data_IF_870748463881
#
_entry.id   IF_870748463881
#
_cell.length_a   1.000
_cell.length_b   1.000
_cell.length_c   1.000
_cell.angle_alpha   90.00
_cell.angle_beta   90.00
_cell.angle_gamma   90.00
#
_symmetry.space_group_name_H-M   'P 1'
#
loop_
_entity.id
_entity.type
_entity.pdbx_description
1 polymer ?
#
# COMPACT_ATOMS: atom_id res chain seq x y z
N UNK A 1 -37.01 12.56 -36.36
CA UNK A 1 -36.20 12.97 -36.43
C UNK A 1 -35.82 12.46 -34.86
N UNK A 2 -35.48 11.02 -34.47
CA UNK A 2 -35.29 10.54 -32.89
C UNK A 2 -34.08 10.54 -32.60
N UNK A 3 -34.04 11.78 -31.73
CA UNK A 3 -32.84 11.73 -30.41
C UNK A 3 -32.69 10.96 -29.92
N UNK A 4 -31.47 10.27 -30.09
CA UNK A 4 -31.43 8.67 -29.60
C UNK A 4 -30.11 9.77 -28.27
N UNK A 5 -30.79 9.59 -27.23
CA UNK A 5 -29.82 10.13 -25.86
C UNK A 5 -29.07 8.44 -25.64
N UNK A 6 -27.67 8.67 -25.80
CA UNK A 6 -26.48 8.09 -25.08
C UNK A 6 -26.40 8.49 -23.49
N UNK A 7 -26.73 7.32 -22.91
CA UNK A 7 -26.24 7.40 -21.75
C UNK A 7 -25.05 6.79 -21.00
N UNK A 8 -24.37 7.54 -20.86
CA UNK A 8 -22.57 7.08 -20.73
C UNK A 8 -22.81 6.51 -19.55
N UNK A 9 -23.09 5.77 -18.91
CA UNK A 9 -22.55 4.83 -17.65
C UNK A 9 -21.40 4.91 -16.94
N UNK A 10 -21.16 5.83 -16.45
CA UNK A 10 -19.75 6.18 -15.80
C UNK A 10 -19.57 5.08 -14.86
N UNK A 11 -18.80 4.05 -15.21
CA UNK A 11 -18.79 2.72 -13.85
C UNK A 11 -17.89 3.47 -13.21
N UNK A 12 -18.44 3.40 -12.03
CA UNK A 12 -17.97 3.64 -10.57
C UNK A 12 -16.69 2.78 -10.39
N UNK A 13 -14.85 3.08 -10.64
CA UNK A 13 -14.41 1.84 -10.30
C UNK A 13 -13.78 1.48 -9.14
N UNK A 14 -14.60 0.60 -8.31
CA UNK A 14 -14.32 0.72 -6.90
C UNK A 14 -12.47 -0.16 -6.65
N UNK A 15 -11.88 0.99 -6.74
CA UNK A 15 -10.38 0.71 -6.33
C UNK A 15 -9.85 2.26 -5.99
N UNK A 16 -8.51 2.16 -5.43
CA UNK A 16 -8.19 3.49 -5.38
C UNK A 16 -7.40 4.02 -6.88
N UNK A 17 -8.10 4.90 -7.10
CA UNK A 17 -7.70 5.86 -8.17
C UNK A 17 -5.96 5.97 -8.30
N UNK A 18 -5.37 6.16 -9.46
CA UNK A 18 -3.94 5.98 -9.91
C UNK A 18 -2.73 7.39 -9.28
N UNK A 19 -3.75 8.24 -8.61
CA UNK A 19 -3.41 9.30 -8.01
C UNK A 19 -2.81 9.20 -6.92
N UNK A 20 -3.57 8.58 -5.95
CA UNK A 20 -3.56 7.84 -5.00
C UNK A 20 -2.49 7.26 -4.67
N UNK A 21 -2.31 6.05 -5.64
CA UNK A 21 -1.28 4.66 -5.74
C UNK A 21 0.25 5.66 -5.81
N UNK A 22 0.18 6.75 -6.98
CA UNK A 22 1.26 7.31 -6.87
C UNK A 22 1.75 8.39 -5.52
N UNK A 23 1.24 9.01 -4.60
CA UNK A 23 0.70 9.28 -3.89
C UNK A 23 1.46 8.77 -2.72
N UNK A 24 1.06 7.47 -2.67
CA UNK A 24 1.34 6.53 -1.80
C UNK A 24 2.99 5.75 -1.83
N UNK A 25 3.06 5.80 -3.28
CA UNK A 25 4.70 5.48 -3.58
C UNK A 25 5.23 6.25 -3.05
N UNK A 26 5.56 7.64 -3.26
CA UNK A 26 6.11 9.17 -2.89
C UNK A 26 5.99 8.63 -1.02
N UNK A 27 5.22 9.07 -0.16
CA UNK A 27 5.06 8.64 1.06
C UNK A 27 5.94 7.22 1.48
N UNK A 28 5.91 5.74 1.13
CA UNK A 28 6.46 5.00 1.53
C UNK A 28 8.11 4.98 1.30
N UNK A 29 8.18 5.68 -0.30
CA UNK A 29 9.82 6.11 -0.33
C UNK A 29 10.55 6.60 0.43
N UNK A 30 9.59 7.82 1.04
CA UNK A 30 9.82 8.72 1.81
C UNK A 30 10.02 8.04 3.18
N UNK A 31 9.43 7.90 3.74
CA UNK A 31 9.19 7.16 5.21
C UNK A 31 9.48 5.18 5.64
N UNK A 32 9.24 4.91 4.67
CA UNK A 32 9.26 3.23 4.93
C UNK A 32 10.60 2.40 3.89
N UNK A 33 10.98 2.69 2.55
CA UNK A 33 11.77 2.57 1.89
C UNK A 33 13.45 2.15 2.47
N UNK A 34 13.79 3.08 3.28
CA UNK A 34 14.77 3.15 3.86
C UNK A 34 15.16 1.73 4.91
N UNK A 35 13.98 1.32 5.32
CA UNK A 35 13.68 -0.27 5.74
C UNK A 35 13.30 -1.37 5.36
N UNK A 36 12.23 -0.75 4.30
CA UNK A 36 11.57 -1.88 3.64
C UNK A 36 12.02 -1.26 2.20
N UNK A 37 13.05 -1.02 1.51
CA UNK A 37 13.15 -1.06 0.00
C UNK A 37 13.53 -2.48 -0.19
N UNK A 38 15.09 -2.14 -1.58
CA UNK A 38 15.67 -3.24 -1.96
C UNK A 38 17.00 -3.32 -0.85
N UNK A 39 17.79 -4.68 -1.31
CA UNK A 39 18.97 -4.49 -1.01
C UNK A 39 18.90 -5.57 0.71
N UNK A 40 19.65 -5.20 1.50
CA UNK A 40 20.17 -6.06 2.77
C UNK A 40 19.09 -4.77 4.12
N UNK A 41 18.60 -3.99 3.55
CA UNK A 41 17.95 -3.54 4.44
C UNK A 41 17.20 -3.92 6.02
N UNK A 42 16.98 -3.28 6.77
CA UNK A 42 16.31 -4.40 7.99
C UNK A 42 15.02 -5.06 7.96
N UNK A 43 14.57 -4.16 7.48
CA UNK A 43 12.72 -5.22 6.89
C UNK A 43 12.82 -5.77 6.61
N UNK A 44 13.52 -5.64 5.16
CA UNK A 44 13.47 -6.64 4.43
C UNK A 44 14.18 -7.46 4.81
N UNK A 45 15.38 -7.72 5.37
CA UNK A 45 15.99 -8.89 6.05
C UNK A 45 14.88 -9.22 6.93
N UNK A 46 14.46 -8.60 7.87
CA UNK A 46 13.54 -8.76 8.66
C UNK A 46 12.28 -10.45 8.04
N UNK A 47 11.97 -9.54 7.23
CA UNK A 47 10.47 -10.48 6.42
C UNK A 47 11.21 -11.34 5.95
N UNK A 48 12.50 -11.49 4.57
CA UNK A 48 13.01 -12.57 4.07
C UNK A 48 13.63 -13.45 5.37
N UNK A 49 13.71 -13.60 6.76
CA UNK A 49 14.18 -14.63 7.12
C UNK A 49 12.46 -15.09 7.89
N UNK A 50 11.58 -14.66 7.97
CA UNK A 50 10.33 -14.37 8.33
C UNK A 50 9.66 -15.51 7.57
N UNK A 51 9.74 -15.18 6.42
CA UNK A 51 9.02 -15.62 5.07
C UNK A 51 9.71 -16.93 4.17
N UNK A 52 11.12 -17.03 4.26
CA UNK A 52 12.25 -18.49 4.00
C UNK A 52 11.21 -18.37 2.39
N UNK A 53 11.16 -17.55 1.81
CA UNK A 53 10.92 -17.53 -0.13
C UNK A 53 9.42 -17.92 -0.14
N UNK A 54 8.89 -17.85 0.97
CA UNK A 54 6.84 -18.15 0.77
C UNK A 54 6.35 -16.74 0.43
N UNK A 55 6.52 -15.68 0.28
CA UNK A 55 6.34 -14.46 0.28
C UNK A 55 7.15 -13.31 -0.14
N UNK A 56 7.01 -12.69 -0.78
CA UNK A 56 8.38 -11.21 -1.56
C UNK A 56 8.69 -10.80 0.05
N UNK A 57 9.87 -10.55 0.57
CA UNK A 57 10.26 -9.70 1.40
C UNK A 57 10.25 -8.36 1.51
N UNK A 58 10.15 -7.27 0.21
CA UNK A 58 9.80 -6.60 -0.36
C UNK A 58 8.24 -5.94 -0.03
N UNK A 59 7.87 -4.99 0.36
CA UNK A 59 6.67 -4.85 0.82
C UNK A 59 5.78 -4.80 -0.89
N UNK A 60 6.57 -3.77 -1.46
CA UNK A 60 6.33 -2.90 -2.90
C UNK A 60 5.88 -4.32 -3.82
N UNK A 61 6.32 -5.68 -3.61
CA UNK A 61 6.12 -6.64 -4.73
C UNK A 61 4.79 -8.13 -3.97
N UNK A 62 4.43 -7.39 -3.20
CA UNK A 62 3.51 -8.85 -2.15
C UNK A 62 2.28 -8.48 -2.52
N UNK A 63 1.23 -9.23 -2.72
CA UNK A 63 0.05 -9.51 -3.71
C UNK A 63 -0.98 -10.06 -2.28
N UNK A 64 -0.59 -9.81 -1.82
CA UNK A 64 -1.47 -10.24 -0.38
C UNK A 64 -1.94 -9.15 0.65
N UNK A 65 -1.33 -7.61 0.61
CA UNK A 65 -1.54 -6.86 1.58
C UNK A 65 -2.80 -6.28 1.10
N UNK A 66 -3.65 -5.90 2.74
CA UNK A 66 -4.69 -5.09 2.65
C UNK A 66 -3.93 -3.59 3.18
N UNK A 67 -5.06 -2.48 2.69
CA UNK A 67 -4.69 -1.61 3.57
C UNK A 67 -5.21 -1.27 4.99
N UNK A 68 -6.10 -2.13 5.59
CA UNK A 68 -6.20 -2.54 6.84
C UNK A 68 -5.02 -3.04 7.59
N UNK A 69 -4.35 -4.03 7.42
CA UNK A 69 -3.29 -4.27 7.63
C UNK A 69 -2.11 -3.27 7.96
N UNK A 70 -1.68 -3.08 6.61
CA UNK A 70 -0.87 -1.73 6.78
C UNK A 70 -0.96 -0.35 7.87
N UNK A 71 -2.17 -0.53 7.72
CA UNK A 71 -2.46 0.73 9.06
C UNK A 71 -2.46 0.38 10.29
N UNK A 72 -2.57 -1.33 10.63
CA UNK A 72 -2.62 -1.64 11.97
C UNK A 72 -0.36 -1.77 12.43
N UNK A 73 0.26 -2.03 11.08
CA UNK A 73 1.14 -2.22 11.69
C UNK A 73 2.21 -0.32 11.56
N UNK A 74 1.58 0.04 10.76
CA UNK A 74 2.33 2.13 10.80
C UNK A 74 1.56 2.49 11.93
N UNK A 75 0.35 2.42 12.61
CA UNK A 75 0.30 2.83 14.07
C UNK A 75 0.71 2.13 15.28
N UNK A 76 0.66 0.58 15.08
CA UNK A 76 1.03 -0.28 16.05
C UNK A 76 2.80 -0.72 16.36
N UNK A 77 3.44 -0.38 15.63
CA UNK A 77 4.69 -1.20 14.96
C UNK A 77 4.83 -2.50 15.58
N UNK A 78 5.81 -3.19 15.26
CA UNK A 78 6.04 -4.70 15.28
C UNK A 78 7.61 -4.99 15.63
N UNK A 79 8.37 -5.38 16.24
CA UNK A 79 9.75 -5.90 17.13
C UNK A 79 10.21 -4.78 16.93
N UNK A 80 11.52 -4.34 15.98
CA UNK A 80 12.37 -3.15 15.75
C UNK A 80 11.46 -2.26 14.60
N UNK A 81 10.38 -2.76 14.06
CA UNK A 81 9.62 -1.58 13.84
C UNK A 81 8.97 -0.75 14.53
N UNK A 82 9.28 1.04 14.45
CA UNK A 82 8.81 2.06 15.35
C UNK A 82 6.94 1.85 14.65
N UNK A 83 6.30 2.52 15.32
CA UNK A 83 4.99 2.95 15.32
C UNK A 83 5.19 4.67 14.56
N UNK A 84 4.10 4.48 13.73
CA UNK A 84 4.32 6.16 13.48
C UNK A 84 3.04 6.89 13.81
N UNK A 85 3.18 8.17 13.91
CA UNK A 85 2.41 9.22 14.75
C UNK A 85 1.42 9.99 13.59
N UNK A 86 0.36 10.54 13.81
CA UNK A 86 -0.22 11.20 12.69
C UNK A 86 0.65 12.75 12.42
N UNK A 87 1.61 13.00 13.59
CA UNK A 87 2.18 14.51 12.95
C UNK A 87 3.74 13.64 11.97
N UNK A 88 3.83 12.66 11.88
CA UNK A 88 4.63 11.62 11.01
C UNK A 88 4.14 11.66 9.76
N UNK A 89 2.75 10.19 9.70
CA UNK A 89 2.30 9.93 8.44
C UNK A 89 1.07 10.32 8.71
N UNK A 90 0.34 11.01 8.36
CA UNK A 90 -1.12 11.92 8.68
C UNK A 90 -2.14 10.67 7.98
N UNK A 91 -2.86 10.63 8.51
CA UNK A 91 -4.23 9.74 8.10
C UNK A 91 -4.46 9.04 6.68
N UNK A 92 -4.40 10.70 5.70
CA UNK A 92 -4.39 10.39 4.47
C UNK A 92 -3.24 10.28 4.04
N UNK A 93 -2.26 9.89 4.27
CA UNK A 93 -0.87 9.73 3.18
C UNK A 93 -0.99 7.92 3.90
N UNK A 94 -1.29 7.69 5.29
CA UNK A 94 -1.16 6.29 5.51
C UNK A 94 -2.33 5.34 4.33
N UNK A 95 -3.43 6.38 4.31
CA UNK A 95 -4.61 5.57 3.29
C UNK A 95 -3.93 5.44 1.83
N UNK A 96 -3.28 6.46 1.52
CA UNK A 96 -2.21 6.38 0.30
C UNK A 96 -1.05 5.53 0.39
N UNK A 97 -0.84 5.29 1.66
CA UNK A 97 0.41 3.62 1.68
C UNK A 97 -0.34 2.51 1.71
N UNK A 98 -1.26 2.10 2.26
CA UNK A 98 -2.20 1.46 2.34
C UNK A 98 -2.95 0.77 0.77
N UNK A 99 -3.21 1.89 -0.01
CA UNK A 99 -3.70 1.86 -1.59
C UNK A 99 -2.25 1.34 -2.32
N UNK A 100 -1.21 1.75 -2.20
CA UNK A 100 -0.13 2.06 -2.54
C UNK A 100 0.00 -0.35 -2.56
N UNK A 101 0.64 0.05 -1.45
CA UNK A 101 1.04 -1.33 -1.26
C UNK A 101 -0.23 -2.46 -1.47
N UNK A 102 -1.20 -2.42 -1.38
CA UNK A 102 -2.59 -3.07 -2.02
C UNK A 102 -2.65 -3.20 -3.33
N UNK A 103 -2.03 -2.53 -4.42
CA UNK A 103 -2.18 -2.11 -5.73
C UNK A 103 -2.19 -3.61 -6.29
N UNK A 104 -1.29 -4.52 -6.08
CA UNK A 104 -1.08 -6.12 -6.57
C UNK A 104 -1.98 -7.09 -5.80
N UNK A 105 -2.95 -6.78 -4.95
CA UNK A 105 -3.64 -7.79 -4.15
C UNK A 105 -4.73 -7.67 -5.07
N UNK A 106 -5.37 -8.57 -6.16
CA UNK A 106 -6.46 -8.70 -6.68
C UNK A 106 -7.81 -9.12 -5.81
N UNK A 107 -7.56 -8.98 -4.39
CA UNK A 107 -8.88 -9.40 -3.75
C UNK A 107 -9.24 -8.53 -3.33
N UNK A 108 -8.33 -7.67 -2.77
CA UNK A 108 -8.28 -6.43 -2.31
C UNK A 108 -9.32 -5.50 -3.14
N UNK A 109 -9.35 -5.29 -4.56
CA UNK A 109 -9.92 -4.52 -5.12
C UNK A 109 -11.64 -5.15 -5.54
N UNK A 110 -12.34 -5.94 -5.02
CA UNK A 110 -13.79 -6.58 -5.06
C UNK A 110 -14.30 -6.29 -3.79
#
# INVERSE_FOLDING_TARGET
>A
MRLLIFLALVGCAWGADQATIQKGEKVFDYWCATCHGAGALPGTVALRVKYKGEKPAMLSERTDLTPAVTKIFVRKGVSIMPFFRKTEVSDADLDAIGAYLARNNKTASR
#
